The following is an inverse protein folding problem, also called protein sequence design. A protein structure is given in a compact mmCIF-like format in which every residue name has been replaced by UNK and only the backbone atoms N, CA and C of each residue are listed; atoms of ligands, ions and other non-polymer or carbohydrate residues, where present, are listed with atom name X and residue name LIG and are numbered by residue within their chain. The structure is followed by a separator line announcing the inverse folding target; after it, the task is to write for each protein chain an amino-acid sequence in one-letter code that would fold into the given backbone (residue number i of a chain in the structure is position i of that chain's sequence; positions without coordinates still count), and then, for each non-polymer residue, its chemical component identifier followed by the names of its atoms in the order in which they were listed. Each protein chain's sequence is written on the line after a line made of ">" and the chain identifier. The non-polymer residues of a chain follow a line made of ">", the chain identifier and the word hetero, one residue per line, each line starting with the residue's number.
data_IF_707739113935
#
_entry.id   IF_707739113935
#
_cell.length_a   1.000
_cell.length_b   1.000
_cell.length_c   1.000
_cell.angle_alpha   90.00
_cell.angle_beta   90.00
_cell.angle_gamma   90.00
#
_symmetry.space_group_name_H-M   'P 1'
#
loop_
_entity.id
_entity.type
_entity.pdbx_description
1 polymer ?
#
# COMPACT_ATOMS: atom_id res chain seq x y z
N UNK A 1 4.14 -17.96 15.54
CA UNK A 1 5.50 -18.14 14.50
C UNK A 1 5.14 -16.72 13.70
N UNK A 2 6.37 -16.13 13.44
CA UNK A 2 6.37 -14.58 12.71
C UNK A 2 6.18 -15.01 11.04
N UNK A 3 5.26 -14.24 10.36
CA UNK A 3 5.15 -13.80 9.06
C UNK A 3 6.43 -13.71 8.51
N UNK A 4 6.73 -14.25 7.50
CA UNK A 4 7.99 -13.97 6.77
C UNK A 4 7.32 -13.78 5.45
N UNK A 5 7.61 -12.46 4.99
CA UNK A 5 7.42 -12.46 3.12
C UNK A 5 8.15 -13.27 2.72
N UNK A 6 7.25 -13.56 1.24
CA UNK A 6 8.06 -13.92 -0.06
C UNK A 6 8.93 -13.10 -0.51
N UNK A 7 10.00 -14.36 -1.10
CA UNK A 7 11.25 -13.74 -1.32
C UNK A 7 10.67 -12.75 -2.76
N UNK A 8 9.97 -12.88 -3.71
CA UNK A 8 9.51 -12.30 -4.57
C UNK A 8 8.01 -11.59 -4.38
N UNK A 9 7.62 -10.49 -3.68
CA UNK A 9 6.80 -9.94 -4.18
C UNK A 9 6.72 -8.91 -4.61
N UNK A 10 5.01 -9.31 -5.64
CA UNK A 10 4.34 -8.78 -7.05
C UNK A 10 3.96 -7.16 -6.89
N UNK A 11 4.17 -6.53 -7.68
CA UNK A 11 3.49 -4.88 -7.66
C UNK A 11 2.21 -5.52 -7.45
N UNK A 12 1.38 -4.73 -6.86
CA UNK A 12 -0.11 -4.52 -6.59
C UNK A 12 -0.80 -5.95 -6.11
N UNK A 13 0.14 -6.49 -4.80
CA UNK A 13 -0.01 -7.03 -3.41
C UNK A 13 0.26 -6.09 -2.64
N UNK A 14 -1.22 -6.52 -1.90
CA UNK A 14 -1.18 -5.61 -0.40
C UNK A 14 -0.91 -6.32 0.52
N UNK A 15 -0.27 -5.68 1.79
CA UNK A 15 0.75 -6.29 2.72
C UNK A 15 -0.22 -5.71 4.23
N UNK A 16 -0.62 -6.30 5.22
CA UNK A 16 -0.22 -5.59 6.50
C UNK A 16 0.95 -5.58 6.42
N UNK A 17 1.36 -4.38 6.99
CA UNK A 17 2.78 -3.69 7.46
C UNK A 17 2.25 -3.35 9.42
N UNK A 18 2.88 -3.01 10.50
CA UNK A 18 3.71 -2.87 11.36
C UNK A 18 3.73 -1.22 10.98
N UNK A 19 3.28 -0.26 11.94
CA UNK A 19 3.84 0.73 12.00
C UNK A 19 4.91 0.92 12.53
N UNK A 20 6.05 2.31 11.76
CA UNK A 20 7.31 2.57 11.92
C UNK A 20 7.26 3.56 13.46
N UNK A 21 7.73 3.34 14.73
CA UNK A 21 7.91 4.35 15.79
C UNK A 21 8.26 5.62 15.18
N UNK A 22 8.98 6.06 14.15
CA UNK A 22 9.37 7.70 13.95
C UNK A 22 8.09 8.17 13.16
N UNK A 23 7.45 7.39 12.62
CA UNK A 23 6.26 7.67 12.10
C UNK A 23 5.07 8.23 12.90
N UNK A 24 4.61 7.61 14.24
CA UNK A 24 4.40 8.00 15.57
C UNK A 24 3.93 9.29 16.06
N UNK A 25 3.34 10.34 15.98
CA UNK A 25 3.30 11.75 16.98
C UNK A 25 2.33 11.29 17.72
N UNK A 26 2.72 12.23 19.14
CA UNK A 26 1.89 12.09 20.07
C UNK A 26 1.02 10.81 20.68
N UNK A 27 -0.12 10.78 21.09
CA UNK A 27 -0.69 9.55 21.68
C UNK A 27 -1.00 8.74 20.57
N UNK A 28 -1.32 9.01 19.56
CA UNK A 28 -1.43 8.27 18.14
C UNK A 28 -1.08 6.94 18.48
N UNK A 29 -2.69 5.94 18.48
CA UNK A 29 -2.58 4.68 18.37
C UNK A 29 -2.22 4.25 17.33
N UNK A 30 -0.91 3.57 17.42
CA UNK A 30 0.08 2.71 16.31
C UNK A 30 -0.96 1.04 15.73
N UNK A 31 -1.41 0.92 14.92
CA UNK A 31 -2.20 0.34 13.79
C UNK A 31 -1.25 -0.27 12.75
N UNK A 32 -1.46 -1.64 12.57
CA UNK A 32 -1.10 -2.10 10.94
C UNK A 32 -1.91 -1.71 10.35
N UNK A 33 -1.00 -1.25 8.94
CA UNK A 33 -1.82 -0.55 8.36
C UNK A 33 -1.58 -1.78 6.99
N UNK A 34 -2.54 -1.37 5.59
CA UNK A 34 -2.42 -1.97 4.60
C UNK A 34 -1.47 -1.10 3.40
N UNK A 35 -0.85 -1.45 2.92
CA UNK A 35 0.10 -0.88 1.78
C UNK A 35 0.50 -1.43 0.55
N UNK A 36 -0.07 -1.11 -0.64
CA UNK A 36 -0.18 -1.57 -1.85
C UNK A 36 1.35 -1.39 -2.57
N UNK A 37 1.56 -2.38 -3.17
CA UNK A 37 3.14 -2.81 -3.86
C UNK A 37 3.28 -2.15 -5.09
N UNK A 38 3.91 -1.03 -4.99
CA UNK A 38 4.03 -0.43 -6.42
C UNK A 38 5.43 -0.66 -7.09
N UNK A 39 6.22 -1.28 -6.50
CA UNK A 39 7.98 -1.85 -6.99
C UNK A 39 8.11 -2.89 -7.71
N UNK A 40 8.48 -2.86 -9.13
CA UNK A 40 8.62 -4.34 -9.83
C UNK A 40 9.35 -5.61 -9.58
N UNK A 41 8.89 -6.56 -9.76
CA UNK A 41 8.87 -7.88 -9.04
C UNK A 41 10.87 -8.30 -8.65
N UNK A 42 11.32 -7.97 -9.96
CA UNK A 42 12.77 -7.57 -9.65
C UNK A 42 13.40 -6.97 -8.50
N UNK A 43 13.10 -5.77 -8.43
CA UNK A 43 13.55 -4.76 -7.38
C UNK A 43 12.98 -5.45 -6.13
N UNK A 44 11.61 -5.95 -6.11
CA UNK A 44 11.05 -6.67 -4.40
C UNK A 44 11.89 -7.97 -4.27
N UNK A 45 12.93 -8.36 -4.79
CA UNK A 45 13.91 -9.44 -4.75
C UNK A 45 14.81 -9.17 -2.93
N UNK A 46 14.98 -7.66 -3.03
CA UNK A 46 15.69 -7.68 -2.00
C UNK A 46 15.10 -7.17 -0.66
N UNK A 47 15.20 -6.54 -0.02
CA UNK A 47 14.85 -6.39 1.80
C UNK A 47 13.69 -5.28 2.12
N UNK A 48 13.30 -4.70 0.81
CA UNK A 48 12.54 -3.20 0.98
C UNK A 48 11.76 -3.82 -0.44
N UNK A 49 10.52 -2.83 -0.15
CA UNK A 49 9.78 -3.21 -1.61
C UNK A 49 9.17 -1.78 -1.28
N UNK A 50 8.84 -0.83 -2.80
CA UNK A 50 8.24 0.41 -2.50
C UNK A 50 6.70 0.64 -2.90
N UNK A 51 5.89 1.33 -1.68
CA UNK A 51 4.73 0.95 -1.41
C UNK A 51 3.97 2.33 -0.81
N UNK A 52 2.12 1.92 -1.20
CA UNK A 52 1.95 3.46 -1.04
C UNK A 52 0.41 2.34 -0.22
N UNK A 53 -0.11 3.82 0.73
CA UNK A 53 -0.49 3.54 1.68
C UNK A 53 -2.35 3.66 0.87
N UNK A 54 -3.16 3.30 0.93
CA UNK A 54 -4.72 3.23 0.64
C UNK A 54 -5.25 3.82 2.19
N UNK A 55 -6.27 4.80 2.14
CA UNK A 55 -7.13 4.95 3.63
C UNK A 55 -8.59 5.04 3.08
N UNK A 56 -9.20 4.68 3.72
CA UNK A 56 -10.97 4.98 3.58
C UNK A 56 -11.30 6.48 3.65
N UNK A 57 -10.55 6.74 4.66
CA UNK A 57 -10.86 8.48 4.85
C UNK A 57 -11.16 9.33 3.26
N UNK A 58 -12.02 9.05 2.58
CA UNK A 58 -12.92 9.95 1.20
C UNK A 58 -12.76 11.93 1.62
N UNK A 59 -12.21 12.20 2.85
CA UNK A 59 -12.36 14.20 2.47
C UNK A 59 -10.82 14.36 2.97
N UNK A 60 -9.87 13.61 2.15
CA UNK A 60 -8.74 14.13 1.70
C UNK A 60 -8.48 13.90 0.28
N UNK A 61 -9.52 14.73 -0.04
CA UNK A 61 -9.47 15.10 -1.61
C UNK A 61 -8.61 16.27 -2.24
N UNK A 62 -7.21 15.68 -2.16
CA UNK A 62 -6.28 16.13 -3.02
C UNK A 62 -5.97 16.09 -4.34
N UNK A 63 -6.13 16.49 -5.25
CA UNK A 63 -5.77 16.25 -6.45
C UNK A 63 -4.74 15.44 -7.41
N UNK A 64 -4.26 15.05 -6.72
CA UNK A 64 -2.82 13.94 -6.67
C UNK A 64 -3.45 13.06 -5.92
N UNK A 65 -3.92 12.81 -5.47
CA UNK A 65 -4.38 11.51 -4.66
C UNK A 65 -5.46 10.61 -5.52
N UNK A 66 -5.34 9.29 -5.74
CA UNK A 66 -5.94 7.99 -6.67
C UNK A 66 -7.15 7.39 -6.08
N UNK A 67 -8.54 7.90 -6.50
CA UNK A 67 -9.68 7.29 -5.74
C UNK A 67 -9.28 5.48 -6.34
N UNK A 68 -9.68 4.93 -5.38
CA UNK A 68 -9.54 3.38 -5.45
C UNK A 68 -11.03 2.71 -5.55
N UNK A 69 -11.87 2.55 -6.71
CA UNK A 69 -12.75 1.91 -6.02
C UNK A 69 -12.93 0.32 -5.52
N UNK A 70 -13.63 -0.05 -4.71
CA UNK A 70 -14.07 -1.05 -3.90
C UNK A 70 -13.14 -2.43 -4.80
N UNK A 71 -14.36 -2.33 -5.81
CA UNK A 71 -13.97 -3.83 -6.95
C UNK A 71 -12.25 -3.62 -7.29
N UNK A 72 -11.77 -2.77 -7.70
CA UNK A 72 -10.48 -2.87 -7.59
C UNK A 72 -9.47 -3.61 -6.85
N UNK A 73 -10.55 -3.65 -5.24
CA UNK A 73 -9.56 -4.38 -4.50
C UNK A 73 -10.15 -5.44 -4.36
N UNK A 74 -9.20 -6.74 -4.45
CA UNK A 74 -9.32 -8.22 -4.06
C UNK A 74 -8.80 -8.63 -2.67
N UNK A 75 -9.71 -8.38 -1.88
CA UNK A 75 -8.95 -8.67 -0.43
C UNK A 75 -9.35 -10.14 -0.02
N UNK A 76 -8.62 -10.55 1.58
CA UNK A 76 -8.91 -12.11 1.95
C UNK A 76 -10.38 -11.63 2.66
N UNK A 77 -11.04 -12.51 3.17
CA UNK A 77 -12.41 -12.74 3.82
C UNK A 77 -12.72 -12.11 5.09
N UNK A 78 -11.92 -11.40 5.70
CA UNK A 78 -11.91 -10.75 6.55
C UNK A 78 -12.17 -9.52 6.54
N UNK A 79 -11.61 -8.75 5.89
CA UNK A 79 -11.81 -7.43 5.29
C UNK A 79 -12.58 -7.16 3.80
N UNK A 80 -13.71 -7.23 3.94
CA UNK A 80 -14.24 -6.53 2.74
C UNK A 80 -13.88 -5.04 2.47
N UNK A 81 -13.70 -4.89 1.02
CA UNK A 81 -12.90 -4.20 0.29
C UNK A 81 -13.85 -2.73 0.57
N UNK A 82 -13.80 -1.49 0.66
CA UNK A 82 -14.11 -0.43 1.18
C UNK A 82 -13.38 0.70 -0.38
N UNK A 83 -14.37 1.88 -0.99
CA UNK A 83 -13.72 2.36 -1.86
C UNK A 83 -13.03 3.42 -1.29
N UNK A 84 -11.43 3.75 -1.49
CA UNK A 84 -10.43 4.35 -1.28
C UNK A 84 -9.77 4.98 -1.64
N UNK A 85 -9.03 6.07 -1.37
CA UNK A 85 -8.20 6.87 -2.21
C UNK A 85 -6.35 5.98 -1.41
N UNK A 86 -5.97 5.85 -2.82
CA UNK A 86 -4.05 5.89 -2.47
C UNK A 86 -3.50 7.25 -2.12
N UNK A 87 -2.92 7.23 -1.26
CA UNK A 87 -2.13 8.59 -0.62
C UNK A 87 -1.24 8.28 -1.22
N UNK A 88 -0.84 8.73 -2.96
CA UNK A 88 0.45 8.62 -3.28
C UNK A 88 1.67 9.60 -2.92
N UNK A 89 1.23 10.98 -2.40
CA UNK A 89 2.25 11.75 -1.33
C UNK A 89 2.73 11.07 -0.52
N UNK A 90 2.75 9.62 0.44
CA UNK A 90 3.09 9.17 1.44
C UNK A 90 3.69 7.62 0.89
N UNK A 91 3.87 7.79 -0.30
CA UNK A 91 4.76 6.75 -1.26
C UNK A 91 6.17 6.70 -0.11
N UNK A 92 6.64 5.42 -0.27
CA UNK A 92 7.53 4.69 0.68
C UNK A 92 8.27 3.61 0.57
N UNK A 93 9.35 3.54 0.95
CA UNK A 93 10.32 1.67 1.01
C UNK A 93 9.87 1.46 2.27
N UNK A 94 9.61 0.35 2.20
CA UNK A 94 9.05 -0.51 3.65
C UNK A 94 9.97 -2.43 3.42
N UNK A 95 10.92 -1.44 4.62
CA UNK A 95 11.64 -3.37 4.58
C UNK A 95 10.45 -4.22 4.71
N UNK A 96 10.74 -5.54 4.11
CA UNK A 96 10.11 -6.51 4.38
C UNK A 96 9.67 -7.46 5.76
N UNK A 97 11.03 -6.53 7.18
CA UNK A 97 10.11 -7.35 8.66
C UNK A 97 9.51 -6.94 9.09
N UNK A 98 8.98 -5.53 8.60
CA UNK A 98 7.46 -5.09 9.00
C UNK A 98 6.25 -5.56 8.31
N UNK A 99 5.98 -6.61 7.70
CA UNK A 99 4.98 -7.28 7.35
C UNK A 99 4.64 -8.02 7.77
N UNK A 100 3.34 -7.62 8.46
CA UNK A 100 2.19 -9.22 9.12
C UNK A 100 1.87 -10.21 8.27
N UNK A 101 1.04 -9.90 7.33
CA UNK A 101 0.30 -11.21 6.27
C UNK A 101 -0.03 -10.18 5.09
N UNK A 102 -0.37 -10.65 4.34
CA UNK A 102 -0.89 -10.38 2.96
C UNK A 102 -2.25 -10.22 3.34
N UNK A 103 -2.79 -9.29 2.77
CA UNK A 103 -4.10 -8.98 2.83
C UNK A 103 -5.00 -9.04 1.52
N UNK A 104 -4.04 -9.02 0.45
CA UNK A 104 -4.81 -9.82 -1.09
C UNK A 104 -3.99 -8.74 -2.17
N UNK A 105 -4.59 -8.59 -3.04
CA UNK A 105 -4.38 -7.36 -4.60
C UNK A 105 -4.70 -6.64 -4.53
N UNK A 106 -4.57 -5.54 -5.46
CA UNK A 106 -5.19 -4.73 -6.06
C UNK A 106 -5.46 -5.04 -7.65
N UNK A 107 -6.03 -4.85 -8.62
CA UNK A 107 -6.35 -5.46 -9.87
C UNK A 107 -5.60 -4.06 -10.93
N UNK A 108 -5.20 -5.16 -12.31
CA UNK A 108 -4.25 -4.36 -13.06
C UNK A 108 -4.66 -3.20 -13.48
N UNK A 109 -6.16 -2.14 -13.24
CA UNK A 109 -6.79 -1.56 -13.78
C UNK A 109 -6.06 -0.09 -12.44
N UNK A 110 -6.69 -0.88 -11.17
CA UNK A 110 -6.31 -0.11 -9.90
C UNK A 110 -4.97 0.05 -9.69
N UNK A 111 -4.08 -0.99 -10.05
CA UNK A 111 -2.43 -0.41 -9.92
C UNK A 111 -1.84 0.21 -11.12
N UNK A 112 -2.18 0.40 -12.17
CA UNK A 112 -2.42 1.38 -13.33
C UNK A 112 -2.61 2.60 -12.84
N UNK A 113 -3.91 3.43 -11.91
CA UNK A 113 -4.51 4.47 -11.77
C UNK A 113 -3.28 4.65 -10.96
N UNK A 114 -2.80 4.21 -10.03
CA UNK A 114 -1.96 4.64 -9.04
C UNK A 114 -0.60 5.04 -9.52
N UNK A 115 -0.21 3.99 -10.57
CA UNK A 115 1.05 4.44 -11.33
C UNK A 115 1.06 6.25 -12.01
N UNK A 116 -0.23 5.70 -12.80
CA UNK A 116 -1.04 7.81 -12.85
C UNK A 116 -0.33 8.55 -12.19
N UNK A 117 -0.73 8.15 -11.05
CA UNK A 117 -0.45 9.47 -9.74
C UNK A 117 0.56 9.40 -9.12
N UNK A 118 1.34 8.70 -9.35
CA UNK A 118 3.08 8.73 -9.06
C UNK A 118 3.13 9.41 -10.05
N UNK A 119 3.21 9.12 -11.45
CA UNK A 119 3.91 10.00 -12.47
C UNK A 119 3.53 11.53 -12.10
N UNK A 120 2.23 11.66 -11.88
CA UNK A 120 1.90 13.15 -11.46
C UNK A 120 2.67 13.72 -10.84
N UNK A 121 2.95 12.89 -9.57
CA UNK A 121 3.06 13.29 -8.33
C UNK A 121 4.71 13.83 -8.60
N UNK A 122 5.50 13.00 -9.38
CA UNK A 122 6.81 13.28 -9.66
C UNK A 122 7.19 14.33 -10.51
N UNK A 123 5.77 14.77 -11.64
CA UNK A 123 6.35 15.49 -12.71
C UNK A 123 7.26 14.95 -14.16
N UNK A 124 6.54 13.47 -14.01
CA UNK A 124 7.06 12.75 -15.69
C UNK A 124 5.62 13.19 -16.43
#
# INVERSE_FOLDING_TARGET
>A
MAFQAPVIVKPGDIYWCEPDPADTVGSEIEKDRMWVVVSQSHLNRGNCVVAVPPTRNMTKGIAHLIAIPKDYLILDNQHPPNDSIALTDQIRCLDKTRFRRKAGRITDLGLSGIKTGLEYLVGI
#
